data_IF_778508917694
#
_entry.id   IF_778508917694
#
_cell.length_a   1.000
_cell.length_b   1.000
_cell.length_c   1.000
_cell.angle_alpha   90.00
_cell.angle_beta   90.00
_cell.angle_gamma   90.00
#
_symmetry.space_group_name_H-M   'P 1'
#
loop_
_entity.id
_entity.type
_entity.pdbx_description
1 polymer ?
#
# COMPACT_ATOMS: atom_id res chain seq x y z
N UNK A 1 -28.89 33.34 28.67
CA UNK A 1 -27.80 32.37 27.79
C UNK A 1 -26.89 33.02 27.59
N UNK A 2 -25.97 32.09 27.67
CA UNK A 2 -24.65 32.53 27.18
C UNK A 2 -24.34 32.07 26.01
N UNK A 3 -23.85 32.70 24.72
CA UNK A 3 -23.28 31.90 23.31
C UNK A 3 -22.63 30.70 23.63
N UNK A 4 -22.53 30.06 22.58
CA UNK A 4 -21.14 29.12 22.56
C UNK A 4 -20.37 29.50 22.50
N UNK A 5 -18.79 29.25 22.22
CA UNK A 5 -17.28 30.03 22.05
C UNK A 5 -17.26 28.79 19.89
N UNK A 6 -17.37 30.40 19.82
CA UNK A 6 -16.77 30.09 18.29
C UNK A 6 -15.62 29.12 18.20
N UNK A 7 -15.63 28.29 17.06
CA UNK A 7 -14.62 27.55 16.74
C UNK A 7 -13.94 28.56 15.77
N UNK A 8 -12.47 28.55 16.23
CA UNK A 8 -11.02 29.50 15.79
C UNK A 8 -11.00 28.46 14.78
N UNK A 9 -11.12 29.41 13.37
CA UNK A 9 -10.34 28.41 12.15
C UNK A 9 -8.71 28.49 12.51
N UNK A 10 -8.93 27.22 12.39
CA UNK A 10 -6.76 27.17 12.48
C UNK A 10 -6.60 27.46 11.25
N UNK A 11 -5.20 28.30 10.84
CA UNK A 11 -4.99 29.47 9.86
C UNK A 11 -4.29 27.95 8.77
N UNK A 12 -5.10 27.51 7.61
CA UNK A 12 -4.06 26.70 7.01
C UNK A 12 -3.12 26.89 6.47
N UNK A 13 -2.17 26.32 7.20
CA UNK A 13 -0.42 26.39 6.76
C UNK A 13 -0.26 25.85 4.69
N UNK A 14 -0.46 26.64 4.43
CA UNK A 14 -0.85 26.27 3.05
C UNK A 14 1.03 26.13 2.19
N UNK A 15 1.92 25.66 3.25
CA UNK A 15 3.55 25.60 2.49
C UNK A 15 3.39 23.87 2.17
N UNK A 16 3.60 24.03 1.08
CA UNK A 16 4.03 22.86 0.01
C UNK A 16 4.77 21.81 0.70
N UNK A 17 4.11 21.49 1.96
CA UNK A 17 4.96 20.50 2.66
C UNK A 17 5.23 19.49 1.46
N UNK A 18 6.55 18.33 2.14
CA UNK A 18 6.70 17.24 1.24
C UNK A 18 5.87 16.43 2.02
N UNK A 19 4.68 16.00 1.48
CA UNK A 19 3.79 14.62 1.64
C UNK A 19 4.66 13.44 2.41
N UNK A 20 4.48 13.85 3.44
CA UNK A 20 5.49 12.33 4.42
C UNK A 20 4.81 11.55 4.71
N UNK A 21 4.81 10.35 4.41
CA UNK A 21 3.98 9.05 5.33
C UNK A 21 4.77 9.25 6.25
N UNK A 22 4.43 9.05 7.75
CA UNK A 22 5.03 9.06 9.02
C UNK A 22 5.43 7.75 9.09
N UNK A 23 6.70 8.21 9.50
CA UNK A 23 7.82 7.26 9.97
C UNK A 23 7.72 6.64 10.96
N UNK A 24 7.61 4.58 10.65
CA UNK A 24 7.84 3.81 11.90
C UNK A 24 8.58 4.10 12.92
N UNK A 25 10.12 4.33 12.47
CA UNK A 25 10.61 5.04 12.95
C UNK A 25 10.84 5.54 14.17
N UNK A 26 10.21 6.68 13.84
CA UNK A 26 9.64 7.88 14.85
C UNK A 26 8.57 7.13 16.06
N UNK A 27 7.57 6.58 16.51
CA UNK A 27 7.39 6.05 16.33
C UNK A 27 7.31 5.01 17.94
N UNK A 28 6.61 5.56 19.54
CA UNK A 28 7.28 4.85 20.64
C UNK A 28 7.08 3.03 20.32
N UNK A 29 7.52 2.36 20.96
CA UNK A 29 7.73 0.79 20.70
C UNK A 29 6.31 0.24 21.56
N UNK A 30 5.17 -0.83 20.86
CA UNK A 30 3.83 -0.77 21.20
C UNK A 30 2.90 -0.08 20.68
N UNK A 31 2.91 1.20 20.19
CA UNK A 31 1.87 2.30 19.44
C UNK A 31 1.75 1.83 18.05
N UNK A 32 0.95 1.95 17.30
CA UNK A 32 0.71 2.76 16.09
C UNK A 32 0.89 4.32 15.79
N UNK A 33 1.35 4.33 14.51
CA UNK A 33 1.94 5.68 14.33
C UNK A 33 0.67 6.27 13.84
N UNK A 34 1.03 7.62 14.28
CA UNK A 34 0.11 8.90 14.20
C UNK A 34 -0.18 9.02 12.94
N UNK A 35 -1.52 9.45 12.49
CA UNK A 35 -2.27 8.96 11.03
C UNK A 35 -2.08 7.88 10.45
N UNK A 36 -1.58 6.75 10.62
CA UNK A 36 -1.66 5.67 10.57
C UNK A 36 -3.63 5.09 11.04
N UNK A 37 -4.24 4.38 10.16
CA UNK A 37 -5.18 3.99 10.82
C UNK A 37 -5.82 2.43 9.75
N UNK A 38 -6.47 1.35 11.14
CA UNK A 38 -6.60 0.18 10.55
C UNK A 38 -7.68 0.30 9.55
N UNK A 39 -8.04 -0.71 8.38
CA UNK A 39 -9.02 -0.30 7.18
C UNK A 39 -9.05 -2.24 7.18
N UNK A 40 -10.25 -2.54 7.78
CA UNK A 40 -10.76 -4.11 7.56
C UNK A 40 -11.82 -3.83 6.08
N UNK A 41 -11.61 -5.09 5.02
CA UNK A 41 -12.35 -5.49 3.83
C UNK A 41 -13.50 -6.16 4.06
N UNK A 42 -13.43 -6.93 5.81
CA UNK A 42 -14.39 -7.76 6.35
C UNK A 42 -14.27 -7.15 7.31
N UNK A 43 -15.65 -7.11 8.05
CA UNK A 43 -16.08 -7.09 9.37
C UNK A 43 -16.07 -7.98 10.39
N UNK A 44 -16.20 -9.19 9.85
CA UNK A 44 -16.66 -10.27 10.57
C UNK A 44 -15.31 -11.01 10.64
N UNK A 45 -14.27 -10.08 10.32
CA UNK A 45 -12.91 -11.43 10.93
C UNK A 45 -12.19 -10.13 11.84
N UNK A 46 -11.17 -11.06 12.44
CA UNK A 46 -10.70 -10.34 14.04
C UNK A 46 -9.67 -9.48 13.20
N UNK A 47 -9.50 -8.36 13.53
CA UNK A 47 -8.41 -7.62 12.82
C UNK A 47 -6.96 -7.83 12.99
N UNK A 48 -6.02 -8.18 11.90
CA UNK A 48 -4.86 -8.24 12.31
C UNK A 48 -4.15 -7.07 13.46
N UNK A 49 -3.27 -7.56 14.06
CA UNK A 49 -2.23 -6.94 14.52
C UNK A 49 -1.14 -5.81 14.50
N UNK A 50 -0.73 -4.78 14.89
CA UNK A 50 -0.34 -4.27 14.21
C UNK A 50 0.58 -2.95 15.53
N UNK A 51 1.79 -2.94 15.73
CA UNK A 51 2.37 -2.49 16.34
C UNK A 51 3.59 -1.92 16.33
N UNK A 52 4.34 -0.75 16.46
CA UNK A 52 5.85 -0.31 16.67
C UNK A 52 6.75 -1.31 17.46
N UNK A 53 8.07 -1.94 17.12
CA UNK A 53 8.61 -3.39 17.95
C UNK A 53 10.31 -2.41 17.52
N UNK A 54 11.07 -2.74 18.54
CA UNK A 54 12.52 -2.51 18.27
C UNK A 54 12.89 -4.34 17.92
N UNK A 55 13.78 -4.39 16.77
CA UNK A 55 14.44 -5.08 15.88
C UNK A 55 15.62 -4.49 15.45
N UNK A 56 16.65 -5.21 16.71
CA UNK A 56 18.31 -4.67 17.11
C UNK A 56 17.85 -3.15 17.25
N UNK A 57 19.00 -2.30 16.59
CA UNK A 57 18.83 -1.09 16.95
C UNK A 57 17.72 0.03 15.95
N UNK A 58 17.20 -0.17 15.55
CA UNK A 58 16.09 0.39 14.92
C UNK A 58 14.51 -0.29 14.87
N UNK A 59 13.56 0.93 15.21
CA UNK A 59 12.13 0.49 15.25
C UNK A 59 11.56 0.65 13.83
N UNK A 60 10.42 -1.05 14.14
CA UNK A 60 9.75 -0.83 12.74
C UNK A 60 8.56 -1.49 12.93
N UNK A 61 7.54 -1.46 11.97
CA UNK A 61 6.40 -2.17 12.26
C UNK A 61 5.91 -3.46 12.59
N UNK A 62 5.74 -4.12 13.43
CA UNK A 62 5.23 -5.28 13.46
C UNK A 62 3.79 -5.49 13.15
N UNK A 63 3.65 -6.86 12.48
CA UNK A 63 2.02 -7.09 11.54
C UNK A 63 2.14 -8.88 11.84
N UNK A 64 1.02 -9.15 12.43
CA UNK A 64 0.64 -10.18 13.20
C UNK A 64 -1.02 -11.05 12.70
N UNK A 65 -1.34 -11.51 11.55
CA UNK A 65 -2.47 -12.19 11.01
C UNK A 65 -2.71 -13.35 11.54
N UNK A 66 -3.70 -13.46 12.24
CA UNK A 66 -4.23 -15.22 12.52
C UNK A 66 -5.50 -14.93 11.79
N UNK A 67 -5.65 -15.52 11.04
CA UNK A 67 -7.38 -15.67 10.01
C UNK A 67 -7.76 -14.86 10.05
N UNK A 68 -6.97 -13.27 9.77
CA UNK A 68 -7.19 -12.21 9.23
C UNK A 68 -7.10 -11.32 8.16
N UNK A 69 -7.72 -10.28 8.27
CA UNK A 69 -7.26 -9.68 6.68
C UNK A 69 -7.58 -8.24 6.71
N UNK A 70 -7.22 -7.22 7.87
CA UNK A 70 -7.09 -5.98 8.21
C UNK A 70 -5.41 -5.07 7.85
N UNK A 71 -5.59 -4.29 7.05
CA UNK A 71 -4.49 -3.57 6.89
C UNK A 71 -4.68 -2.30 7.74
N UNK A 72 -3.70 -1.33 7.63
CA UNK A 72 -2.94 -0.61 8.09
C UNK A 72 -2.58 0.62 7.01
N UNK A 73 -3.43 1.80 7.10
CA UNK A 73 -2.87 2.87 6.12
C UNK A 73 -3.05 4.30 6.87
N UNK A 74 -1.87 4.80 5.80
CA UNK A 74 -1.57 6.37 5.99
C UNK A 74 -2.23 7.46 4.80
N UNK A 75 -3.39 8.43 5.28
CA UNK A 75 -3.86 9.09 3.93
C UNK A 75 -2.79 10.32 3.65
N UNK A 76 -2.35 10.49 2.51
CA UNK A 76 -1.42 11.15 1.87
C UNK A 76 -1.80 11.76 0.78
N UNK A 77 -1.42 13.13 -0.18
CA UNK A 77 -1.58 13.67 -1.11
C UNK A 77 -0.15 14.16 -1.51
N UNK A 78 0.29 12.74 -2.60
CA UNK A 78 1.67 12.96 -3.62
C UNK A 78 1.60 13.00 -4.81
N UNK A 79 1.81 13.90 -5.47
CA UNK A 79 2.02 14.09 -6.76
C UNK A 79 2.81 13.10 -7.36
N UNK A 80 3.04 11.85 -7.79
CA UNK A 80 4.05 10.72 -8.25
C UNK A 80 4.86 11.11 -9.03
N UNK A 81 4.30 12.11 -10.16
CA UNK A 81 5.66 12.69 -11.09
C UNK A 81 6.55 13.48 -10.43
N UNK A 82 6.40 13.98 -9.66
CA UNK A 82 7.32 14.79 -8.60
C UNK A 82 8.21 13.74 -7.83
N UNK A 83 7.36 12.66 -6.85
CA UNK A 83 7.71 11.87 -5.67
C UNK A 83 7.50 10.90 -5.98
N UNK A 84 7.70 10.18 -7.05
CA UNK A 84 7.58 8.76 -7.33
C UNK A 84 8.84 7.89 -7.01
N UNK A 85 9.56 7.99 -6.59
CA UNK A 85 10.30 7.25 -5.72
C UNK A 85 10.25 6.71 -5.00
N UNK A 86 9.81 5.61 -5.11
CA UNK A 86 9.62 4.65 -3.53
C UNK A 86 10.29 4.24 -3.12
N UNK A 87 11.27 4.08 -1.91
CA UNK A 87 11.67 3.32 -0.99
C UNK A 87 11.02 2.85 0.11
N UNK A 88 11.40 1.06 0.54
CA UNK A 88 10.44 0.54 1.74
C UNK A 88 11.20 -0.49 1.92
N UNK A 89 11.43 -1.13 2.95
CA UNK A 89 11.61 -2.65 3.55
C UNK A 89 10.48 -3.31 3.82
N UNK A 90 10.92 -4.79 3.81
CA UNK A 90 9.96 -5.71 4.73
C UNK A 90 10.86 -7.20 4.99
N UNK A 91 10.46 -7.89 6.11
CA UNK A 91 10.59 -9.15 6.42
C UNK A 91 9.89 -9.67 6.84
N UNK A 92 9.17 -10.90 6.58
CA UNK A 92 8.10 -11.79 6.88
C UNK A 92 8.96 -13.15 7.43
N UNK A 93 8.24 -13.42 8.68
CA UNK A 93 8.52 -14.78 8.95
C UNK A 93 8.85 -16.43 8.00
N UNK A 94 7.56 -16.04 7.40
CA UNK A 94 7.55 -17.23 6.32
C UNK A 94 6.67 -17.01 5.02
N UNK A 95 6.55 -17.37 4.18
CA UNK A 95 6.08 -17.19 3.31
C UNK A 95 5.44 -18.84 2.71
N UNK A 96 4.09 -18.84 3.13
CA UNK A 96 3.31 -20.37 2.47
C UNK A 96 3.20 -20.51 1.68
N UNK A 97 3.91 -21.87 1.14
CA UNK A 97 3.78 -21.87 -0.36
C UNK A 97 2.78 -22.49 -1.09
N UNK A 98 1.22 -22.34 -0.48
CA UNK A 98 0.22 -22.71 -1.22
C UNK A 98 -0.40 -21.20 -1.02
N UNK A 99 -0.42 -20.21 -0.89
CA UNK A 99 -0.77 -19.09 -0.85
C UNK A 99 -0.43 -18.77 -2.52
N UNK A 100 -1.75 -18.05 -3.26
CA UNK A 100 -1.46 -17.60 -4.73
C UNK A 100 -2.60 -16.65 -4.44
N UNK A 101 -1.46 -15.35 -4.99
CA UNK A 101 -2.57 -13.70 -4.80
C UNK A 101 -3.46 -13.66 -6.35
N UNK A 102 -3.51 -14.61 -7.53
CA UNK A 102 -4.24 -14.70 -8.36
C UNK A 102 -5.32 -15.48 -8.05
N UNK A 103 -5.23 -16.35 -7.31
CA UNK A 103 -6.91 -16.83 -6.98
C UNK A 103 -7.35 -16.87 -5.65
N UNK A 104 -8.59 -16.41 -5.48
CA UNK A 104 -9.10 -15.79 -4.84
C UNK A 104 -9.16 -16.47 -3.09
N UNK A 105 -9.54 -17.42 -3.33
CA UNK A 105 -9.43 -18.73 -2.33
C UNK A 105 -8.32 -19.30 -1.43
N UNK A 106 -6.87 -18.60 -2.23
CA UNK A 106 -5.59 -18.47 -1.95
C UNK A 106 -5.15 -17.33 -1.69
N UNK A 107 -5.52 -16.03 -1.54
CA UNK A 107 -5.14 -14.33 -1.60
C UNK A 107 -4.93 -14.64 -0.20
N UNK A 108 -3.88 -15.44 0.29
CA UNK A 108 -2.80 -14.78 1.39
C UNK A 108 -1.38 -14.22 0.92
N UNK A 109 -1.05 -13.21 1.71
CA UNK A 109 0.14 -12.92 1.92
C UNK A 109 0.82 -12.23 2.86
N UNK A 110 2.26 -12.67 3.23
CA UNK A 110 2.62 -12.38 4.37
C UNK A 110 2.96 -10.99 4.07
N UNK A 111 3.26 -10.55 3.57
CA UNK A 111 3.34 -8.62 3.49
C UNK A 111 3.09 -7.86 1.91
N UNK A 112 2.36 -7.30 2.25
CA UNK A 112 1.80 -5.76 1.09
C UNK A 112 2.08 -4.52 1.32
N UNK A 113 2.69 -3.98 0.21
CA UNK A 113 3.27 -2.81 -0.02
C UNK A 113 1.69 -1.99 -0.60
N UNK A 114 1.10 -1.18 -0.03
CA UNK A 114 -0.37 -0.70 -0.92
C UNK A 114 0.06 0.70 -1.25
N UNK A 115 -0.27 1.32 -2.65
CA UNK A 115 -0.48 2.50 -2.79
C UNK A 115 -2.08 2.94 -3.33
N UNK A 116 -2.48 3.56 -3.40
CA UNK A 116 -4.09 4.08 -3.49
C UNK A 116 -4.05 5.33 -3.85
N UNK A 117 -4.42 5.15 -5.54
CA UNK A 117 -4.25 6.48 -5.96
C UNK A 117 -5.85 7.40 -6.46
N UNK A 118 -5.87 8.25 -6.58
CA UNK A 118 -6.76 9.29 -7.01
C UNK A 118 -7.05 9.26 -8.26
N UNK A 119 -8.11 9.76 -9.31
CA UNK A 119 -8.58 10.04 -10.40
C UNK A 119 -9.63 10.42 -10.58
N UNK A 120 -10.27 10.20 -11.88
CA UNK A 120 -11.68 10.63 -12.12
C UNK A 120 -12.78 8.98 -12.51
N UNK A 121 -13.31 8.88 -11.54
CA UNK A 121 -14.35 7.60 -11.29
C UNK A 121 -15.22 7.72 -12.74
N UNK A 122 -15.51 8.84 -13.79
CA UNK A 122 -16.20 9.16 -14.93
C UNK A 122 -15.74 7.94 -15.80
N UNK A 123 -14.25 7.91 -15.46
CA UNK A 123 -13.61 7.15 -16.95
C UNK A 123 -13.48 5.48 -16.86
N UNK A 124 -14.12 5.26 -15.73
CA UNK A 124 -13.86 3.88 -14.92
C UNK A 124 -15.22 2.96 -16.03
N UNK A 125 -14.52 2.04 -16.63
CA UNK A 125 -15.72 0.89 -16.81
C UNK A 125 -16.67 0.41 -15.90
N UNK A 126 -17.87 0.66 -16.84
CA UNK A 126 -19.42 0.55 -15.67
C UNK A 126 -19.28 -0.67 -14.63
N UNK A 127 -18.36 -1.54 -14.97
CA UNK A 127 -18.62 -2.57 -14.17
C UNK A 127 -17.73 -2.31 -12.85
N UNK A 128 -16.68 -1.70 -12.66
CA UNK A 128 -15.81 -1.07 -12.12
C UNK A 128 -16.40 -0.33 -11.09
N UNK A 129 -17.24 0.50 -12.00
CA UNK A 129 -18.09 1.85 -11.01
C UNK A 129 -19.52 1.06 -10.55
N UNK A 130 -19.59 0.19 -10.83
CA UNK A 130 -20.88 -0.60 -10.08
C UNK A 130 -20.58 -1.38 -8.87
N UNK A 131 -19.61 -1.92 -8.69
CA UNK A 131 -18.63 -2.80 -8.14
C UNK A 131 -17.90 -1.48 -7.05
N UNK A 132 -16.91 -0.80 -7.30
CA UNK A 132 -17.15 0.45 -6.15
C UNK A 132 -17.95 1.06 -5.25
N UNK A 133 -19.11 1.34 -5.95
CA UNK A 133 -21.05 1.50 -5.26
C UNK A 133 -21.53 0.72 -4.47
N UNK A 134 -21.13 -0.55 -4.95
CA UNK A 134 -21.61 -1.76 -3.75
C UNK A 134 -20.75 -2.06 -2.64
N UNK A 135 -19.24 -1.60 -2.89
CA UNK A 135 -18.68 -2.01 -1.72
C UNK A 135 -18.55 -0.84 -0.89
N UNK A 136 -19.09 0.83 -1.30
CA UNK A 136 -19.31 2.21 -0.61
C UNK A 136 -20.74 1.80 0.35
N UNK A 137 -21.70 0.93 -0.99
CA UNK A 137 -23.14 1.17 0.08
C UNK A 137 -22.94 0.29 0.95
N UNK A 138 -22.22 -1.12 1.24
CA UNK A 138 -22.01 -2.01 2.11
C UNK A 138 -20.88 -1.65 3.98
N UNK A 139 -19.96 -0.93 3.28
CA UNK A 139 -18.90 -0.82 4.14
C UNK A 139 -18.90 0.77 4.52
N UNK A 140 -19.39 1.04 3.39
CA UNK A 140 -19.42 2.65 3.92
C UNK A 140 -18.03 3.24 3.47
N UNK A 141 -17.06 2.63 3.14
CA UNK A 141 -15.88 3.37 2.52
C UNK A 141 -15.86 3.10 0.97
N UNK A 142 -15.43 4.28 -0.11
CA UNK A 142 -15.11 4.60 -1.04
C UNK A 142 -14.08 4.02 -0.96
N UNK A 143 -13.53 2.67 -2.36
CA UNK A 143 -12.29 2.24 -2.70
C UNK A 143 -11.79 3.83 -3.39
N UNK A 144 -10.39 3.81 -3.63
CA UNK A 144 -9.69 4.65 -4.38
C UNK A 144 -9.50 4.04 -6.08
N UNK A 145 -9.70 5.33 -6.46
CA UNK A 145 -9.75 5.09 -8.23
C UNK A 145 -9.06 3.79 -8.91
N UNK A 146 -7.78 3.91 -8.36
CA UNK A 146 -6.91 2.63 -8.35
C UNK A 146 -6.07 2.36 -6.90
N UNK A 147 -5.86 1.06 -7.25
CA UNK A 147 -5.06 0.10 -6.07
C UNK A 147 -3.73 -0.07 -6.59
N UNK A 148 -2.43 0.20 -6.38
CA UNK A 148 -1.48 -0.43 -6.87
C UNK A 148 -0.65 -1.22 -5.25
N UNK A 149 -0.72 -2.71 -5.92
CA UNK A 149 0.08 -3.09 -4.43
C UNK A 149 1.42 -4.26 -4.76
N UNK A 150 2.58 -3.90 -3.68
CA UNK A 150 4.01 -4.89 -4.39
C UNK A 150 3.35 -5.62 -3.19
N UNK A 151 3.89 -7.38 -4.06
CA UNK A 151 3.00 -8.26 -3.15
C UNK A 151 4.58 -9.54 -2.62
N UNK A 152 4.22 -10.04 -1.98
CA UNK A 152 5.45 -11.23 -1.37
C UNK A 152 4.33 -12.46 -1.67
N UNK A 153 4.86 -12.82 -2.69
CA UNK A 153 3.96 -14.16 -3.13
C UNK A 153 3.98 -15.32 -2.48
N UNK A 154 3.60 -16.42 -2.35
CA UNK A 154 3.74 -17.43 -2.07
C UNK A 154 4.66 -18.45 -2.90
N UNK A 155 5.45 -18.13 -3.94
CA UNK A 155 6.28 -19.28 -4.62
C UNK A 155 5.65 -19.40 -6.15
N UNK A 156 4.44 -18.78 -6.46
CA UNK A 156 3.55 -19.03 -7.64
C UNK A 156 3.97 -18.63 -8.89
N UNK A 157 4.33 -17.21 -8.76
CA UNK A 157 4.53 -16.48 -9.62
C UNK A 157 6.12 -15.80 -9.85
N UNK A 158 6.37 -15.92 -10.84
CA UNK A 158 7.95 -14.98 -11.21
C UNK A 158 7.50 -13.26 -10.26
N UNK A 159 8.93 -13.09 -10.20
CA UNK A 159 9.88 -11.63 -10.24
C UNK A 159 9.09 -11.12 -11.12
N UNK A 160 8.01 -9.68 -11.19
CA UNK A 160 7.67 -8.62 -11.64
C UNK A 160 6.56 -9.00 -12.61
N UNK A 161 5.99 -10.05 -12.42
CA UNK A 161 4.55 -10.59 -12.87
C UNK A 161 3.47 -9.59 -12.19
N UNK A 162 2.17 -9.60 -13.13
CA UNK A 162 1.43 -8.67 -12.79
C UNK A 162 0.23 -9.75 -12.53
N UNK A 163 -0.52 -9.26 -11.37
CA UNK A 163 -1.73 -9.91 -11.28
C UNK A 163 -2.93 -8.97 -11.28
N UNK A 164 -4.40 -8.91 -11.27
CA UNK A 164 -5.62 -8.48 -11.48
C UNK A 164 -6.10 -8.96 -10.65
N UNK A 165 -6.84 -8.29 -9.68
CA UNK A 165 -7.59 -8.90 -8.44
C UNK A 165 -9.33 -9.31 -9.33
N UNK A 166 -9.19 -10.33 -8.78
CA UNK A 166 -10.86 -10.85 -9.63
C UNK A 166 -11.88 -9.99 -9.64
N UNK A 167 -12.30 -9.20 -9.08
CA UNK A 167 -13.33 -8.38 -9.23
C UNK A 167 -13.63 -7.15 -9.49
N UNK A 168 -12.23 -6.53 -9.86
CA UNK A 168 -12.09 -5.28 -10.57
C UNK A 168 -11.06 -5.26 -11.33
N UNK A 169 -10.47 -4.62 -12.04
CA UNK A 169 -8.87 -4.11 -13.04
C UNK A 169 -8.46 -2.97 -12.30
N UNK A 170 -9.16 -2.12 -11.45
CA UNK A 170 -8.79 -1.57 -10.88
C UNK A 170 -7.71 -1.34 -9.49
N UNK A 171 -7.77 -2.89 -9.03
CA UNK A 171 -6.50 -3.22 -7.93
C UNK A 171 -6.11 -4.27 -8.56
N UNK A 172 -4.61 -4.07 -8.66
CA UNK A 172 -3.70 -4.83 -9.67
C UNK A 172 -2.51 -5.42 -8.05
N UNK A 173 -2.20 -6.40 -8.53
CA UNK A 173 -0.78 -7.02 -7.55
C UNK A 173 0.86 -6.94 -8.61
N UNK A 174 1.88 -6.40 -8.05
CA UNK A 174 3.27 -6.41 -8.65
C UNK A 174 3.76 -7.52 -7.67
N UNK A 175 4.36 -8.63 -8.04
CA UNK A 175 5.17 -9.69 -7.60
C UNK A 175 6.47 -9.15 -7.38
N UNK A 176 6.63 -8.53 -6.28
CA UNK A 176 8.48 -8.28 -5.84
C UNK A 176 9.30 -8.75 -5.52
N UNK A 177 8.34 -9.78 -4.55
CA UNK A 177 9.22 -11.36 -4.11
C UNK A 177 8.27 -12.45 -4.03
N UNK A 178 9.09 -13.48 -4.06
CA UNK A 178 7.92 -14.81 -4.32
C UNK A 178 8.83 -16.10 -3.35
N UNK A 179 7.96 -17.03 -2.91
CA UNK A 179 8.72 -17.96 -2.52
C UNK A 179 9.82 -18.18 -0.55
N UNK A 180 9.60 -18.73 -0.36
CA UNK A 180 10.32 -19.24 0.96
C UNK A 180 11.55 -18.88 0.81
N UNK A 181 12.81 -18.71 -0.12
CA UNK A 181 14.16 -18.89 0.05
C UNK A 181 14.50 -17.25 1.16
N UNK A 182 13.65 -16.08 0.86
CA UNK A 182 14.23 -15.05 1.21
C UNK A 182 13.59 -14.79 2.69
N UNK A 183 12.37 -15.87 3.11
CA UNK A 183 11.99 -14.96 4.46
C UNK A 183 12.98 -15.25 5.54
N UNK A 184 13.04 -14.41 6.30
CA UNK A 184 13.70 -13.95 7.44
C UNK A 184 14.93 -13.25 7.36
N UNK A 185 14.56 -12.48 6.15
CA UNK A 185 15.82 -11.69 6.22
C UNK A 185 15.29 -10.35 5.20
N UNK A 186 15.50 -8.86 5.84
CA UNK A 186 15.32 -7.65 5.06
C UNK A 186 15.80 -8.14 3.92
N UNK A 187 14.71 -7.01 3.51
CA UNK A 187 15.05 -7.34 1.77
C UNK A 187 14.40 -5.60 1.77
N UNK A 188 15.32 -4.96 0.93
CA UNK A 188 15.64 -3.59 0.11
C UNK A 188 14.53 -3.31 -0.88
N UNK A 189 13.79 -2.64 -1.37
CA UNK A 189 13.46 -2.15 -2.68
C UNK A 189 13.42 -0.76 -2.78
N UNK A 190 13.44 -0.33 -3.90
CA UNK A 190 13.13 1.34 -4.99
C UNK A 190 12.66 0.53 -6.25
N UNK A 191 11.58 1.45 -6.38
CA UNK A 191 10.59 1.63 -6.96
C UNK A 191 10.64 2.99 -7.60
N UNK A 192 9.94 2.95 -8.91
CA UNK A 192 9.46 4.10 -9.84
C UNK A 192 8.06 3.41 -9.73
N UNK A 193 7.30 4.48 -9.18
CA UNK A 193 5.95 4.09 -9.29
C UNK A 193 5.11 4.79 -10.15
N UNK A 194 5.44 6.06 -11.32
CA UNK A 194 5.11 5.84 -12.58
C UNK A 194 5.58 4.87 -13.41
N UNK A 195 6.26 4.36 -12.88
CA UNK A 195 6.84 3.76 -14.20
C UNK A 195 6.05 1.93 -13.89
N UNK A 196 5.87 1.78 -12.83
CA UNK A 196 5.17 0.56 -12.56
C UNK A 196 3.85 0.45 -12.54
N UNK A 197 3.10 1.95 -12.46
CA UNK A 197 1.63 2.18 -12.43
C UNK A 197 1.71 2.19 -13.72
N UNK A 198 2.25 2.99 -14.63
CA UNK A 198 2.11 2.83 -16.26
C UNK A 198 1.62 1.20 -16.63
N UNK A 199 2.87 0.15 -16.50
CA UNK A 199 2.90 -0.85 -16.94
C UNK A 199 2.08 -1.80 -16.21
N UNK A 200 1.24 -1.26 -15.49
CA UNK A 200 0.39 -2.12 -14.57
C UNK A 200 -0.68 -1.92 -14.81
N UNK A 201 -1.40 -0.56 -15.15
CA UNK A 201 -2.33 -0.71 -15.34
C UNK A 201 -2.62 0.11 -17.40
N UNK A 202 -1.67 0.75 -17.63
CA UNK A 202 -1.42 0.81 -18.96
C UNK A 202 -1.99 2.90 -19.47
N UNK A 203 -2.24 3.20 -18.16
CA UNK A 203 -2.02 5.07 -18.18
C UNK A 203 -1.51 6.00 -16.84
N UNK A 204 -1.38 7.00 -17.10
CA UNK A 204 -0.88 7.83 -16.53
C UNK A 204 -1.12 7.97 -14.59
N UNK A 205 -0.44 7.82 -13.75
CA UNK A 205 -0.95 7.45 -12.22
C UNK A 205 -1.71 9.12 -12.00
N UNK A 206 -2.76 9.42 -11.08
CA UNK A 206 -3.62 10.27 -10.23
C UNK A 206 -2.28 10.46 -9.45
N UNK A 207 -3.12 11.57 -8.43
CA UNK A 207 -2.18 11.61 -7.33
C UNK A 207 -2.19 10.25 -6.04
N UNK A 208 -1.13 10.18 -5.50
CA UNK A 208 -1.09 9.04 -4.66
C UNK A 208 -2.32 9.71 -3.68
N UNK A 209 -2.61 8.68 -2.77
CA UNK A 209 -4.09 9.18 -2.07
C UNK A 209 -4.13 8.68 -0.49
N UNK A 210 -3.02 7.51 -0.66
CA UNK A 210 -2.85 6.29 0.51
C UNK A 210 -1.79 5.75 0.24
N UNK A 211 -1.09 5.39 1.51
CA UNK A 211 0.20 4.43 1.38
C UNK A 211 -0.69 3.88 2.74
N UNK A 212 -0.34 2.23 2.23
CA UNK A 212 -0.67 0.79 3.35
C UNK A 212 0.53 0.09 2.89
N UNK A 213 0.12 -0.51 4.40
CA UNK A 213 0.61 -2.29 4.53
C UNK A 213 -1.03 -3.13 4.96
N UNK A 214 -0.23 -4.10 4.57
CA UNK A 214 -1.49 -5.53 4.42
C UNK A 214 -0.90 -6.74 4.82
N UNK A 215 -0.61 -7.90 5.68
CA UNK A 215 -0.47 -9.21 5.99
C UNK A 215 -1.83 -9.85 6.22
N UNK A 216 -2.15 -10.49 5.85
CA UNK A 216 -3.60 -10.90 5.34
C UNK A 216 -3.20 -12.60 5.60
N UNK A 217 -4.25 -13.49 6.41
CA UNK A 217 -3.90 -14.81 6.67
C UNK A 217 -5.53 -15.44 6.93
N UNK A 218 -6.44 -14.97 5.75
CA UNK A 218 -7.95 -15.06 6.19
C UNK A 218 -8.23 -15.97 5.33
N UNK A 219 -7.76 -16.85 4.12
CA UNK A 219 -8.13 -16.88 2.86
C UNK A 219 -7.58 -19.06 3.20
N UNK A 220 -6.35 -18.82 4.01
CA UNK A 220 -5.59 -20.34 4.48
C UNK A 220 -6.06 -20.63 5.49
N UNK A 221 -6.37 -19.54 6.45
CA UNK A 221 -7.04 -19.82 7.99
C UNK A 221 -5.39 -19.84 8.41
N UNK A 222 -4.05 -18.79 8.37
CA UNK A 222 -3.29 -19.35 8.72
C UNK A 222 -2.53 -18.41 9.76
N UNK A 223 -1.52 -18.50 10.28
CA UNK A 223 -1.11 -17.32 10.99
C UNK A 223 0.29 -16.78 10.40
N UNK A 224 0.51 -15.62 9.93
CA UNK A 224 1.47 -14.85 9.14
C UNK A 224 2.19 -13.72 10.12
N UNK A 225 2.97 -13.20 10.05
CA UNK A 225 4.04 -12.57 10.60
C UNK A 225 4.96 -11.76 9.77
N UNK A 226 4.83 -10.39 9.27
CA UNK A 226 6.04 -9.31 8.64
C UNK A 226 6.43 -8.30 9.85
N UNK A 227 7.56 -7.56 9.01
CA UNK A 227 7.99 -6.71 9.89
C UNK A 227 8.05 -5.46 8.74
N UNK A 228 7.40 -4.53 9.01
CA UNK A 228 8.13 -2.81 7.48
C UNK A 228 8.51 -2.16 8.46
N UNK A 229 9.48 -1.67 7.57
CA UNK A 229 10.43 -0.52 7.66
C UNK A 229 9.90 0.64 7.04
N UNK A 230 10.64 1.78 7.16
CA UNK A 230 9.88 2.71 6.62
C UNK A 230 9.66 3.10 5.58
N UNK A 231 8.30 3.95 5.33
CA UNK A 231 8.31 3.91 3.54
C UNK A 231 8.61 5.12 3.44
N UNK A 232 9.13 5.50 2.34
CA UNK A 232 10.02 6.99 1.43
C UNK A 232 9.40 6.87 -0.05
N UNK A 233 8.37 8.03 -0.22
CA UNK A 233 8.79 8.89 -1.08
C UNK A 233 9.19 10.31 -1.77
N UNK A 234 10.30 9.79 -2.53
CA UNK A 234 11.18 11.11 -2.55
C UNK A 234 11.06 11.82 -4.31
N UNK A 235 11.47 12.65 -4.28
CA UNK A 235 11.56 13.06 -6.06
C UNK A 235 12.49 12.41 -6.90
N UNK A 236 11.74 11.95 -8.20
CA UNK A 236 12.25 11.24 -8.95
C UNK A 236 13.66 11.91 -9.86
N UNK A 237 14.43 11.71 -10.20
CA UNK A 237 15.75 11.84 -10.65
C UNK A 237 15.02 11.95 -12.23
N UNK A 238 14.65 12.67 -12.67
CA UNK A 238 13.99 13.25 -14.13
C UNK A 238 15.24 13.17 -14.64
N UNK A 239 15.50 12.61 -15.39
CA UNK A 239 16.50 12.59 -16.24
C UNK A 239 15.95 13.60 -17.70
N UNK A 240 17.15 14.32 -17.43
CA UNK A 240 16.80 15.13 -18.86
C UNK A 240 17.49 14.33 -20.05
N UNK A 241 15.98 13.70 -20.93
CA UNK A 241 16.73 13.49 -22.41
C UNK A 241 17.80 14.42 -23.18
N UNK A 242 18.90 14.21 -23.02
CA UNK A 242 19.88 15.30 -23.72
C UNK A 242 19.33 15.16 -25.27
N UNK A 243 18.61 16.45 -26.04
CA UNK A 243 18.35 16.55 -26.99
C UNK A 243 19.42 15.97 -28.03
N UNK A 244 19.31 14.90 -28.94
CA UNK A 244 19.96 14.15 -29.72
C UNK A 244 20.42 14.65 -30.85
N UNK A 245 21.77 15.57 -31.18
CA UNK A 245 22.18 16.71 -31.93
C UNK A 245 22.14 16.50 -33.24
N UNK A 246 21.05 16.37 -34.18
CA UNK A 246 20.56 15.90 -35.14
C UNK A 246 21.98 16.63 -36.03
N UNK A 247 22.72 15.75 -36.45
CA UNK A 247 24.02 15.86 -37.38
C UNK A 247 23.29 16.14 -38.66
N UNK A 248 23.32 16.87 -39.47
CA UNK A 248 23.06 17.80 -40.81
C UNK A 248 24.75 16.92 -41.63
#
# INVERSE_FOLDING_TARGET
MPDPPGLAAQPADSTPGLARVTPFSGTAAGEVPAGWHAYAMRRDLKPTRYAVVRDGDRKVLHARAASSATGLRCAVQIDPVLFGRLRFSWRVREAPGHADVAVAEHDDCPARLVLAFGGDDTRMPLRDRLFFEQVELFTGQRLPFATLMYVWDGGKHALESVHRNHRTARIQYLTVESGPTRAGHWLHYERDVVADYQRVFGEAPGPITGVGVLTDADALKTELEAWYGDITLSPRLLTLATPSAASG
#
